data_IF_238163254361
#
_entry.id   IF_238163254361
#
_cell.length_a   1.000
_cell.length_b   1.000
_cell.length_c   1.000
_cell.angle_alpha   90.00
_cell.angle_beta   90.00
_cell.angle_gamma   90.00
#
_symmetry.space_group_name_H-M   'P 1'
#
loop_
_entity.id
_entity.type
_entity.pdbx_description
1 polymer ?
#
# COMPACT_ATOMS: atom_id res chain seq x y z
N UNK A 1 17.36 9.30 -6.32
CA UNK A 1 16.98 9.32 -5.13
C UNK A 1 15.30 9.15 -4.69
N UNK A 2 14.96 8.52 -4.31
CA UNK A 2 13.35 8.26 -3.52
C UNK A 2 12.63 9.48 -3.39
N UNK A 3 13.56 10.46 -2.74
CA UNK A 3 12.78 11.53 -1.73
C UNK A 3 12.48 12.27 -3.13
N UNK A 4 12.49 12.82 -4.12
CA UNK A 4 12.22 13.18 -5.32
C UNK A 4 11.15 12.94 -6.46
N UNK A 5 10.61 11.62 -5.83
CA UNK A 5 10.01 11.05 -6.87
C UNK A 5 8.21 11.55 -6.36
N UNK A 6 7.43 11.71 -6.67
CA UNK A 6 6.18 12.30 -6.55
C UNK A 6 5.56 11.09 -6.23
N UNK A 7 4.71 11.28 -4.82
CA UNK A 7 3.45 10.65 -4.72
C UNK A 7 2.65 10.06 -6.23
N UNK A 8 2.08 8.98 -5.99
CA UNK A 8 1.17 8.89 -7.21
C UNK A 8 -0.32 9.34 -6.45
N UNK A 9 -0.89 9.93 -7.97
CA UNK A 9 -2.32 10.80 -7.55
C UNK A 9 -2.90 9.79 -6.80
N UNK A 10 -3.44 10.93 -5.88
CA UNK A 10 -4.45 10.36 -5.03
C UNK A 10 -4.37 9.27 -4.12
N UNK A 11 -3.00 8.59 -3.94
CA UNK A 11 -2.58 7.99 -3.14
C UNK A 11 -2.83 8.15 -1.73
N UNK A 12 -2.42 9.44 -1.23
CA UNK A 12 -2.52 9.91 -0.02
C UNK A 12 -4.15 9.64 0.71
N UNK A 13 -4.93 10.38 -0.08
CA UNK A 13 -5.57 10.71 0.28
C UNK A 13 -6.82 9.34 0.36
N UNK A 14 -6.75 8.44 -0.76
CA UNK A 14 -7.16 7.28 -0.91
C UNK A 14 -6.68 6.40 0.69
N UNK A 15 -5.55 6.36 1.20
CA UNK A 15 -4.94 5.83 2.33
C UNK A 15 -5.35 6.06 3.51
N UNK A 16 -5.68 7.50 3.22
CA UNK A 16 -6.66 8.32 4.86
C UNK A 16 -7.42 8.21 5.23
N UNK A 17 -8.22 7.79 3.61
CA UNK A 17 -9.54 7.42 3.57
C UNK A 17 -10.18 5.59 4.32
N UNK A 18 -8.64 4.87 3.90
CA UNK A 18 -9.25 3.60 4.01
C UNK A 18 -8.40 3.55 5.96
N UNK A 19 -7.78 4.49 6.08
CA UNK A 19 -6.99 4.75 7.64
C UNK A 19 -8.05 4.88 8.35
N UNK A 20 -8.69 5.66 8.04
CA UNK A 20 -10.13 6.46 9.14
C UNK A 20 -11.58 5.44 8.87
N UNK A 21 -11.47 4.28 7.77
CA UNK A 21 -12.25 3.38 8.04
C UNK A 21 -12.24 2.41 8.63
N UNK A 22 -10.82 2.40 9.39
CA UNK A 22 -10.09 1.27 10.05
C UNK A 22 -9.20 -0.04 9.38
N UNK A 23 -9.03 0.20 8.37
CA UNK A 23 -7.71 -0.11 7.89
C UNK A 23 -6.69 -0.43 8.27
N UNK A 24 -5.75 -1.15 8.79
CA UNK A 24 -4.46 -1.08 9.10
C UNK A 24 -3.65 -1.91 8.31
N UNK A 25 -2.95 0.34 8.04
CA UNK A 25 -1.77 -0.08 6.55
C UNK A 25 -0.74 -0.36 7.48
N UNK A 26 0.31 -1.25 6.43
CA UNK A 26 1.36 -1.80 6.51
C UNK A 26 2.38 -1.63 5.45
N UNK A 27 3.64 -0.33 5.18
CA UNK A 27 4.23 -0.20 4.32
C UNK A 27 5.48 -1.35 3.94
N UNK A 28 5.50 -2.06 3.11
CA UNK A 28 6.77 -3.10 3.12
C UNK A 28 7.46 -2.83 1.40
N UNK A 29 8.59 -3.12 1.56
CA UNK A 29 9.86 -2.32 1.13
C UNK A 29 11.10 -3.10 0.76
N UNK A 30 11.53 -3.01 -0.30
CA UNK A 30 12.93 -4.09 -0.29
C UNK A 30 14.06 -2.75 -0.62
N UNK A 31 14.38 -2.04 0.48
CA UNK A 31 15.49 -0.84 0.19
C UNK A 31 16.78 -1.20 0.90
N UNK A 32 16.86 -2.53 1.67
CA UNK A 32 18.12 -2.99 1.81
C UNK A 32 18.96 -3.77 1.05
N UNK A 33 19.17 -3.84 -0.20
CA UNK A 33 19.65 -5.03 -0.89
C UNK A 33 21.18 -4.67 -1.04
N UNK A 34 21.11 -2.94 -0.96
CA UNK A 34 22.78 -2.60 -1.29
C UNK A 34 24.00 -2.22 0.34
N UNK A 35 24.71 -3.02 0.40
CA UNK A 35 25.53 -3.04 1.86
C UNK A 35 26.15 -1.68 1.79
N UNK A 36 25.70 -1.54 3.24
CA UNK A 36 26.95 -0.33 3.48
C UNK A 36 25.76 1.09 3.64
N UNK A 37 24.73 1.26 2.86
CA UNK A 37 23.81 2.19 2.89
C UNK A 37 22.50 1.87 2.84
N UNK A 38 21.85 1.14 3.92
CA UNK A 38 20.91 0.46 4.55
C UNK A 38 20.36 2.08 5.57
N UNK A 39 21.57 2.95 6.23
CA UNK A 39 21.18 4.02 6.90
C UNK A 39 20.31 4.92 6.24
N UNK A 40 21.01 5.17 4.91
CA UNK A 40 20.62 6.29 4.29
C UNK A 40 19.00 5.80 3.06
N UNK A 41 19.07 4.37 2.20
CA UNK A 41 17.91 4.09 2.23
C UNK A 41 16.95 4.10 3.48
N UNK A 42 16.65 3.47 4.89
CA UNK A 42 15.90 4.02 5.61
C UNK A 42 15.05 5.51 5.43
N UNK A 43 16.13 6.37 6.02
CA UNK A 43 16.11 7.81 6.08
C UNK A 43 15.38 8.39 5.12
N UNK A 44 16.09 8.12 3.28
CA UNK A 44 15.51 8.71 2.51
C UNK A 44 13.99 8.00 1.97
N UNK A 45 13.50 6.96 2.70
CA UNK A 45 12.24 5.94 2.55
C UNK A 45 11.33 7.23 3.92
N UNK A 46 11.77 7.07 4.87
CA UNK A 46 10.86 7.75 5.80
C UNK A 46 10.20 9.23 5.27
N UNK A 47 11.41 9.89 5.05
CA UNK A 47 11.50 11.28 4.77
C UNK A 47 10.35 11.48 3.45
N UNK A 48 10.66 10.40 2.44
CA UNK A 48 9.67 10.64 1.63
C UNK A 48 8.09 10.75 1.86
N UNK A 49 7.81 9.29 2.73
CA UNK A 49 6.56 9.28 2.89
C UNK A 49 6.06 10.33 3.79
N UNK A 50 6.79 10.72 4.92
CA UNK A 50 6.19 12.12 6.05
C UNK A 50 5.88 13.16 5.14
N UNK A 51 6.80 14.01 4.02
CA UNK A 51 6.59 14.56 2.96
C UNK A 51 5.63 14.21 2.09
N UNK A 52 5.22 13.07 1.98
CA UNK A 52 3.75 12.77 0.92
C UNK A 52 2.60 12.24 2.09
N UNK A 53 2.76 12.71 3.26
CA UNK A 53 1.75 12.58 3.93
C UNK A 53 1.27 11.17 4.19
N UNK A 54 1.71 9.90 3.83
CA UNK A 54 1.38 9.10 3.40
C UNK A 54 1.10 8.17 5.12
N UNK A 55 -0.17 7.53 5.22
CA UNK A 55 -0.65 7.36 6.67
C UNK A 55 -0.09 5.46 6.87
N UNK A 56 0.62 5.42 7.61
CA UNK A 56 0.54 3.72 8.03
C UNK A 56 1.03 3.53 9.20
N UNK A 57 0.60 2.34 9.79
CA UNK A 57 1.04 2.04 11.45
C UNK A 57 2.35 1.14 11.55
N UNK A 58 3.14 0.58 10.32
CA UNK A 58 4.18 -0.26 10.38
C UNK A 58 4.84 -0.03 9.14
N UNK A 59 5.98 -0.13 9.40
CA UNK A 59 7.21 0.15 7.78
C UNK A 59 7.86 -1.14 8.20
N UNK A 60 8.29 -2.24 7.07
CA UNK A 60 8.84 -3.27 7.11
C UNK A 60 9.94 -3.23 6.09
N UNK A 61 11.00 -3.13 6.35
CA UNK A 61 12.52 -3.36 5.27
C UNK A 61 12.74 -4.57 5.33
N UNK A 62 12.39 -5.43 4.29
CA UNK A 62 12.44 -6.97 3.84
C UNK A 62 13.09 -7.16 2.23
N UNK A 63 14.60 -8.17 2.94
CA UNK A 63 14.80 -8.66 1.49
C UNK A 63 14.07 -9.53 0.51
N UNK A 64 13.25 -10.08 0.78
CA UNK A 64 11.89 -11.21 0.02
C UNK A 64 10.84 -10.34 1.21
N UNK A 65 9.70 -10.05 0.32
CA UNK A 65 8.61 -10.46 1.00
C UNK A 65 7.83 -11.49 1.78
N UNK A 66 8.41 -12.25 2.55
CA UNK A 66 7.77 -13.76 3.35
C UNK A 66 6.49 -12.69 4.18
N UNK A 67 5.78 -14.11 4.15
CA UNK A 67 4.06 -13.69 4.38
C UNK A 67 4.41 -12.97 5.96
N UNK A 68 3.88 -11.57 5.72
CA UNK A 68 4.12 -10.25 6.63
C UNK A 68 2.61 -10.57 7.85
N UNK A 69 2.06 -11.84 6.92
CA UNK A 69 0.47 -12.04 7.87
C UNK A 69 -0.30 -10.89 7.78
N UNK A 70 -0.68 -10.14 5.90
CA UNK A 70 -1.74 -9.28 5.51
C UNK A 70 -2.85 -9.95 5.53
N UNK A 71 -4.01 -9.52 5.68
CA UNK A 71 -4.85 -10.19 4.91
C UNK A 71 -5.14 -10.07 3.64
N UNK A 72 -4.77 -8.72 3.12
CA UNK A 72 -4.62 -8.58 1.28
C UNK A 72 -3.35 -7.61 1.02
N UNK A 73 -3.01 -7.60 -0.14
CA UNK A 73 -1.53 -7.24 -0.33
C UNK A 73 -1.56 -6.20 -1.98
N UNK A 74 -0.77 -5.26 -1.59
CA UNK A 74 -0.66 -4.72 -2.80
C UNK A 74 0.74 -4.54 -3.89
N UNK A 75 0.86 -4.95 -4.79
CA UNK A 75 2.03 -5.09 -5.26
C UNK A 75 1.46 -4.71 -7.18
N UNK A 76 2.85 -4.07 -7.67
CA UNK A 76 3.05 -4.44 -9.02
C UNK A 76 3.60 -5.01 -9.59
N UNK A 77 4.62 -5.89 -8.96
CA UNK A 77 5.72 -6.19 -9.34
C UNK A 77 4.99 -7.73 -9.33
N UNK A 78 5.33 -8.48 -10.87
CA UNK A 78 5.37 -9.58 -11.14
C UNK A 78 5.53 -10.69 -10.14
N UNK A 79 6.64 -10.70 -9.87
CA UNK A 79 7.64 -12.13 -8.84
C UNK A 79 7.23 -11.57 -7.62
N UNK A 80 6.78 -10.55 -7.34
CA UNK A 80 6.37 -10.33 -6.00
C UNK A 80 4.91 -11.02 -5.97
N UNK A 81 3.84 -10.63 -6.99
CA UNK A 81 2.80 -10.97 -6.79
C UNK A 81 2.38 -12.35 -7.09
N UNK A 82 3.39 -13.04 -8.25
CA UNK A 82 3.30 -14.71 -8.15
C UNK A 82 3.99 -15.54 -6.82
N UNK A 83 4.36 -14.81 -5.93
CA UNK A 83 5.39 -15.00 -4.51
C UNK A 83 4.10 -15.44 -3.52
N UNK A 84 3.11 -14.01 -3.68
CA UNK A 84 2.38 -14.27 -2.18
C UNK A 84 1.35 -14.70 -2.72
N UNK A 85 0.89 -14.84 -3.93
CA UNK A 85 -0.30 -15.73 -4.67
C UNK A 85 0.44 -17.24 -4.52
N UNK A 86 1.75 -17.99 -4.58
CA UNK A 86 2.14 -18.96 -4.75
C UNK A 86 1.56 -19.24 -2.99
N UNK A 87 1.58 -18.49 -2.12
CA UNK A 87 1.69 -19.11 -1.06
C UNK A 87 0.18 -19.06 -0.45
N UNK A 88 -0.55 -18.52 -1.44
CA UNK A 88 -1.97 -18.56 -0.91
C UNK A 88 -2.59 -17.15 -0.47
N UNK A 89 -1.74 -15.90 -0.58
CA UNK A 89 -2.29 -15.00 0.18
C UNK A 89 -3.00 -14.34 -1.21
N UNK A 90 -3.80 -13.42 -0.85
CA UNK A 90 -4.77 -12.34 -1.55
C UNK A 90 -3.84 -11.26 -2.08
N UNK A 91 -3.60 -11.07 -3.39
CA UNK A 91 -2.69 -9.86 -3.87
C UNK A 91 -4.44 -8.82 -4.98
N UNK A 92 -4.09 -7.78 -4.91
CA UNK A 92 -4.78 -6.66 -5.61
C UNK A 92 -3.12 -6.09 -6.53
N UNK A 93 -3.41 -6.54 -7.38
CA UNK A 93 -2.55 -6.15 -9.20
C UNK A 93 -2.24 -4.48 -9.07
N UNK A 94 -1.26 -3.89 -8.36
CA UNK A 94 -1.87 -2.71 -9.19
C UNK A 94 -1.33 -2.37 -10.93
N UNK A 95 -2.15 -2.22 -11.31
CA UNK A 95 -1.82 -2.04 -12.56
C UNK A 95 -0.11 -0.83 -13.36
N UNK A 96 0.45 -2.10 -13.94
CA UNK A 96 1.68 -1.17 -14.73
C UNK A 96 2.05 -1.54 -15.98
N UNK A 97 2.45 -0.93 -16.57
CA UNK A 97 3.06 -1.77 -18.09
C UNK A 97 3.70 -2.94 -18.01
N UNK A 98 4.14 -3.12 -17.78
CA UNK A 98 4.99 -4.79 -17.17
C UNK A 98 4.14 -5.76 -16.36
N UNK A 99 3.03 -5.36 -16.14
CA UNK A 99 2.63 -6.48 -15.39
C UNK A 99 1.23 -7.08 -16.09
N UNK A 100 1.23 -6.79 -17.21
CA UNK A 100 -0.41 -6.95 -18.22
C UNK A 100 -0.69 -8.06 -18.37
N UNK A 101 0.64 -9.17 -18.48
CA UNK A 101 0.38 -10.71 -18.38
C UNK A 101 -0.30 -11.26 -17.12
N UNK A 102 -0.42 -10.59 -16.07
CA UNK A 102 -1.11 -11.41 -15.24
C UNK A 102 -2.73 -11.04 -14.96
N UNK A 103 -2.95 -12.21 -14.26
CA UNK A 103 -4.77 -12.39 -14.18
C UNK A 103 -5.01 -12.22 -12.98
N UNK A 104 -5.70 -11.21 -12.50
CA UNK A 104 -6.39 -11.49 -11.16
C UNK A 104 -6.69 -9.99 -10.68
N UNK A 105 -7.15 -10.03 -9.55
CA UNK A 105 -7.91 -8.63 -9.07
C UNK A 105 -6.92 -7.41 -9.44
N UNK A 106 -7.23 -6.49 -10.00
CA UNK A 106 -6.36 -5.66 -10.43
C UNK A 106 -7.25 -4.12 -10.52
N UNK A 107 -6.53 -3.26 -9.31
CA UNK A 107 -6.63 -2.20 -9.24
C UNK A 107 -5.69 -1.04 -10.75
N UNK A 108 -6.49 0.20 -11.18
CA UNK A 108 -5.72 1.02 -12.80
C UNK A 108 -5.22 2.11 -11.53
N UNK A 109 -5.73 2.22 -10.59
CA UNK A 109 -5.50 3.39 -10.36
C UNK A 109 -5.90 3.55 -8.46
N UNK A 110 -5.44 4.23 -7.48
CA UNK A 110 -5.90 4.54 -6.04
C UNK A 110 -7.44 4.35 -5.54
N UNK A 111 -8.21 4.73 -6.48
CA UNK A 111 -9.24 5.12 -6.36
C UNK A 111 -10.09 4.18 -6.35
N UNK A 112 -9.95 2.98 -7.48
CA UNK A 112 -10.10 1.49 -7.66
C UNK A 112 -9.59 0.63 -6.33
N UNK A 113 -8.77 0.98 -6.42
CA UNK A 113 -8.02 0.15 -5.19
C UNK A 113 -8.74 -0.04 -3.89
N UNK A 114 -9.26 1.39 -3.18
CA UNK A 114 -10.24 2.01 -2.29
C UNK A 114 -11.05 1.38 -2.65
N UNK A 115 -11.87 0.98 -3.35
CA UNK A 115 -13.29 0.25 -3.88
C UNK A 115 -12.95 -1.19 -3.65
N UNK A 116 -11.33 -1.99 -4.30
CA UNK A 116 -11.44 -3.25 -3.84
C UNK A 116 -10.92 -4.01 -2.52
N UNK A 117 -9.82 -3.17 -1.82
CA UNK A 117 -9.92 -3.19 -0.48
C UNK A 117 -11.55 -3.01 0.27
N UNK A 118 -11.99 -2.23 0.39
CA UNK A 118 -12.89 -2.64 0.97
C UNK A 118 -14.57 -3.70 0.39
N UNK A 119 -14.40 -3.57 -0.72
CA UNK A 119 -15.38 -5.23 -0.95
C UNK A 119 -14.40 -6.66 -0.42
N UNK A 120 -13.35 -6.52 -0.23
CA UNK A 120 -12.53 -7.72 -0.07
C UNK A 120 -12.73 -7.74 1.47
N UNK A 121 -12.37 -6.76 2.13
CA UNK A 121 -12.53 -6.73 3.56
C UNK A 121 -14.33 -7.07 4.19
N UNK A 122 -14.87 -6.53 3.25
CA UNK A 122 -16.79 -6.73 3.43
C UNK A 122 -16.56 -8.69 3.33
N UNK A 123 -15.94 -9.00 1.92
CA UNK A 123 -16.03 -10.60 1.56
C UNK A 123 -16.09 -11.32 3.31
N UNK A 124 -14.61 -10.93 3.62
CA UNK A 124 -13.61 -11.21 5.02
C UNK A 124 -14.43 -11.35 6.33
N UNK A 125 -15.55 -10.68 6.32
CA UNK A 125 -16.97 -10.27 7.12
C UNK A 125 -16.19 -9.22 8.31
N UNK A 126 -14.88 -8.47 7.78
CA UNK A 126 -14.96 -7.23 8.69
C UNK A 126 -15.64 -6.06 8.52
N UNK A 127 -16.37 -5.31 9.82
CA UNK A 127 -17.26 -4.43 9.74
C UNK A 127 -16.23 -3.11 9.36
N UNK A 128 -16.54 -1.98 8.43
CA UNK A 128 -15.80 -1.00 7.55
C UNK A 128 -16.53 -0.25 8.45
N UNK A 129 -15.97 0.93 8.89
CA UNK A 129 -16.29 2.36 9.65
C UNK A 129 -16.62 3.00 8.46
N UNK A 130 -18.09 3.24 7.64
CA UNK A 130 -18.42 4.09 7.12
C UNK A 130 -18.43 5.33 7.86
N UNK A 131 -17.55 6.33 6.95
CA UNK A 131 -17.43 7.49 7.85
C UNK A 131 -19.24 8.26 7.22
N UNK A 132 -20.00 8.45 8.43
CA UNK A 132 -21.12 9.29 8.21
C UNK A 132 -20.67 10.58 7.39
N UNK A 133 -21.76 11.13 6.20
CA UNK A 133 -21.43 12.49 5.37
C UNK A 133 -21.89 13.55 6.84
N UNK A 134 -20.47 14.09 7.07
CA UNK A 134 -20.80 15.33 7.60
C UNK A 134 -19.36 15.74 8.87
N UNK A 135 -18.48 14.75 8.98
CA UNK A 135 -17.29 15.16 9.28
C UNK A 135 -16.29 15.79 8.64
N UNK A 136 -15.85 16.84 9.27
CA UNK A 136 -15.21 17.84 7.98
C UNK A 136 -13.73 17.62 7.31
N UNK A 137 -13.63 17.57 6.46
CA UNK A 137 -12.47 17.71 5.46
C UNK A 137 -11.46 17.62 6.47
N UNK A 138 -10.61 17.23 6.33
CA UNK A 138 -8.92 17.00 6.86
C UNK A 138 -8.04 18.26 6.37
N UNK A 139 -8.74 19.31 6.37
CA UNK A 139 -7.93 20.77 5.46
C UNK A 139 -7.21 21.21 6.60
N UNK A 140 -6.61 20.81 7.48
CA UNK A 140 -5.77 21.31 8.54
C UNK A 140 -4.79 20.26 9.68
N UNK A 141 -4.47 19.08 8.71
CA UNK A 141 -3.49 18.18 9.37
C UNK A 141 -1.85 18.57 8.88
N UNK A 142 -1.81 19.58 9.82
CA UNK A 142 -0.44 19.79 9.73
C UNK A 142 0.55 20.22 8.77
#
# INVERSE_FOLDING_TARGET
MMRQMPAMDRAAEVLWRLSDAGVWIRIITHRLYVNWTHAKAVVDTVEWLDEAKIPYRDICFLGDKPQVGAHLYIDDAPHNIEALESTGNKVIIFDAPYNQSLSGLRAHDWESCEHLILDEATKMGFEIQSQLPGFEEGSDRF
#
